data_IF_108463815690
#
_entry.id   IF_108463815690
#
_cell.length_a   1.000
_cell.length_b   1.000
_cell.length_c   1.000
_cell.angle_alpha   90.00
_cell.angle_beta   90.00
_cell.angle_gamma   90.00
#
_symmetry.space_group_name_H-M   'P 1'
#
loop_
_entity.id
_entity.type
_entity.pdbx_description
1 polymer ?
#
# COMPACT_ATOMS: atom_id res chain seq x y z
N UNK A 1 -26.99 -4.38 -45.48
CA UNK A 1 -25.99 -4.42 -44.34
C UNK A 1 -26.76 -3.98 -43.41
N UNK A 2 -27.18 -4.69 -42.10
CA UNK A 2 -26.42 -5.45 -41.41
C UNK A 2 -25.29 -4.71 -40.40
N UNK A 3 -25.58 -3.87 -39.36
CA UNK A 3 -26.05 -4.39 -38.03
C UNK A 3 -24.87 -5.25 -36.99
N UNK A 4 -23.96 -4.28 -36.28
CA UNK A 4 -23.22 -4.61 -35.29
C UNK A 4 -22.96 -3.55 -34.80
N UNK A 5 -23.55 -3.20 -33.27
CA UNK A 5 -23.68 -3.90 -32.42
C UNK A 5 -22.78 -2.76 -31.54
N UNK A 6 -22.69 -1.72 -30.71
CA UNK A 6 -23.02 -1.87 -29.78
C UNK A 6 -22.27 -2.74 -28.54
N UNK A 7 -21.32 -2.26 -27.55
CA UNK A 7 -21.63 -2.41 -26.28
C UNK A 7 -20.24 -1.78 -25.19
N UNK A 8 -20.36 -0.83 -24.76
CA UNK A 8 -19.11 -0.79 -23.86
C UNK A 8 -20.09 -0.91 -23.11
N UNK A 9 -19.76 -1.56 -21.89
CA UNK A 9 -20.50 -2.28 -20.58
C UNK A 9 -19.93 -1.22 -19.38
N UNK A 10 -20.78 -0.18 -18.69
CA UNK A 10 -20.40 0.07 -17.51
C UNK A 10 -19.83 -0.73 -16.36
N UNK A 11 -19.30 0.15 -15.42
CA UNK A 11 -19.28 -0.21 -14.09
C UNK A 11 -18.48 0.53 -13.54
N UNK A 12 -18.29 1.74 -12.44
CA UNK A 12 -18.27 2.31 -11.21
C UNK A 12 -16.59 2.59 -10.96
N UNK A 13 -16.41 3.76 -11.46
CA UNK A 13 -15.54 4.64 -10.67
C UNK A 13 -15.88 4.55 -8.83
N UNK A 14 -15.16 3.96 -8.16
CA UNK A 14 -15.44 3.93 -6.84
C UNK A 14 -14.36 4.93 -6.20
N UNK A 15 -14.42 6.44 -6.28
CA UNK A 15 -13.85 7.39 -5.31
C UNK A 15 -14.77 7.42 -3.82
N UNK A 16 -13.58 6.80 -2.85
CA UNK A 16 -13.77 7.88 -1.35
C UNK A 16 -13.11 9.32 -1.78
N UNK A 17 -13.91 10.14 -2.32
CA UNK A 17 -12.91 11.94 -2.25
C UNK A 17 -13.14 12.13 -0.73
N UNK A 18 -12.34 12.03 0.27
CA UNK A 18 -12.02 12.25 1.46
C UNK A 18 -11.47 13.86 0.84
N UNK A 19 -11.64 14.53 2.12
CA UNK A 19 -10.90 16.05 1.76
C UNK A 19 -9.44 15.98 1.58
N UNK A 20 -8.97 15.91 0.34
CA UNK A 20 -7.43 16.59 -0.24
C UNK A 20 -7.18 17.63 0.78
N UNK A 21 -6.44 17.29 2.17
CA UNK A 21 -5.32 18.59 2.76
C UNK A 21 -4.17 18.49 1.38
N UNK A 22 -3.88 19.56 1.41
CA UNK A 22 -2.43 19.77 0.54
C UNK A 22 -1.84 20.05 2.30
N UNK A 23 -0.86 18.95 2.03
CA UNK A 23 0.09 18.89 3.04
C UNK A 23 1.51 19.03 1.88
N UNK A 24 2.27 20.00 2.84
CA UNK A 24 3.87 20.71 1.62
C UNK A 24 4.31 19.43 0.84
N UNK A 25 4.86 19.92 -0.44
CA UNK A 25 5.57 19.15 -1.29
C UNK A 25 6.81 18.11 -0.92
N UNK A 26 7.30 18.25 0.51
CA UNK A 26 8.57 17.80 1.02
C UNK A 26 8.30 16.35 1.72
N UNK A 27 7.17 16.36 2.65
CA UNK A 27 7.13 15.59 3.44
C UNK A 27 6.10 14.53 3.10
N UNK A 28 5.76 15.05 2.16
CA UNK A 28 4.00 13.81 1.80
C UNK A 28 4.84 12.87 0.61
N UNK A 29 6.36 12.77 0.07
CA UNK A 29 6.85 12.22 -0.78
C UNK A 29 7.60 10.96 -0.31
N UNK A 30 7.60 11.05 0.48
CA UNK A 30 8.78 9.90 1.61
C UNK A 30 7.31 9.27 2.08
N UNK A 31 5.83 9.35 2.45
CA UNK A 31 5.55 8.81 3.17
C UNK A 31 4.13 9.19 2.59
N UNK A 32 4.00 9.03 1.07
CA UNK A 32 3.06 9.18 0.40
C UNK A 32 2.95 7.59 0.30
N UNK A 33 1.88 7.18 0.02
CA UNK A 33 1.27 5.60 0.07
C UNK A 33 1.99 5.12 -1.71
N UNK A 34 2.52 3.66 -1.58
CA UNK A 34 3.20 3.08 -2.46
C UNK A 34 2.09 2.44 -2.97
N UNK A 35 1.50 2.52 -4.35
CA UNK A 35 0.32 1.71 -5.11
C UNK A 35 -0.41 1.25 -3.87
N UNK A 36 -1.10 2.63 -3.02
CA UNK A 36 -2.27 2.58 -2.09
C UNK A 36 -2.23 1.91 -1.11
N UNK A 37 -0.69 1.65 -0.80
CA UNK A 37 -0.08 0.73 0.35
C UNK A 37 0.64 1.86 1.39
N UNK A 38 0.35 2.36 2.17
CA UNK A 38 0.40 3.51 3.59
C UNK A 38 1.76 2.64 4.29
N UNK A 39 2.07 3.72 4.69
CA UNK A 39 3.27 2.88 5.64
C UNK A 39 2.90 2.45 7.10
N UNK A 40 1.17 2.81 7.28
CA UNK A 40 0.97 1.96 8.50
C UNK A 40 0.47 0.56 8.05
N UNK A 41 0.02 0.63 7.25
CA UNK A 41 -0.61 -0.82 6.21
C UNK A 41 0.66 -1.90 6.09
N UNK A 42 1.94 -0.92 5.48
CA UNK A 42 3.33 -2.08 5.52
C UNK A 42 3.36 -2.66 6.64
N UNK A 43 3.44 -1.46 7.54
CA UNK A 43 3.78 -2.31 9.32
C UNK A 43 2.97 -3.15 9.65
N UNK A 44 2.07 -3.41 9.44
CA UNK A 44 0.62 -3.98 10.12
C UNK A 44 0.89 -5.94 9.09
N UNK A 45 1.13 -5.25 7.73
CA UNK A 45 1.06 -6.73 7.13
C UNK A 45 2.79 -7.44 7.30
N UNK A 46 3.74 -6.77 7.76
CA UNK A 46 5.08 -7.01 8.40
C UNK A 46 5.21 -7.58 9.69
N UNK A 47 4.06 -7.30 10.58
CA UNK A 47 3.95 -7.55 11.65
C UNK A 47 2.86 -8.84 11.67
N UNK A 48 2.12 -9.03 11.10
CA UNK A 48 1.07 -10.07 10.41
C UNK A 48 1.83 -11.46 10.27
N UNK A 49 2.89 -11.23 9.24
CA UNK A 49 3.98 -12.62 9.22
C UNK A 49 4.74 -13.07 10.48
N UNK A 50 4.17 -12.40 11.75
CA UNK A 50 4.97 -13.20 13.12
C UNK A 50 3.91 -14.38 13.37
N UNK A 51 2.74 -14.15 13.06
CA UNK A 51 1.91 -15.49 12.74
C UNK A 51 2.50 -16.70 11.80
N UNK A 52 3.11 -16.62 10.80
CA UNK A 52 3.99 -17.26 10.33
C UNK A 52 5.56 -17.44 10.32
N UNK A 53 6.10 -16.98 11.30
CA UNK A 53 7.68 -17.39 11.77
C UNK A 53 8.18 -16.22 10.90
N UNK A 54 7.71 -15.52 10.82
CA UNK A 54 8.29 -14.25 9.03
C UNK A 54 8.31 -15.04 7.96
N UNK A 55 8.05 -15.84 7.83
CA UNK A 55 8.02 -16.83 6.21
C UNK A 55 7.05 -15.53 5.63
N UNK A 56 8.35 -14.62 4.47
CA UNK A 56 7.93 -13.72 3.47
C UNK A 56 7.06 -14.61 2.50
N UNK A 57 6.97 -15.55 2.03
CA UNK A 57 6.40 -16.28 0.95
C UNK A 57 5.01 -15.98 1.45
N UNK A 58 4.11 -16.01 3.29
CA UNK A 58 2.81 -15.65 3.28
C UNK A 58 2.73 -14.26 3.33
N UNK A 59 3.43 -13.09 2.65
CA UNK A 59 3.28 -11.68 3.00
C UNK A 59 2.29 -11.26 1.81
N UNK A 60 2.21 -12.02 0.68
CA UNK A 60 0.74 -12.06 -0.48
C UNK A 60 -0.59 -12.45 0.25
N UNK A 61 -0.47 -13.31 1.17
CA UNK A 61 -1.94 -13.68 1.66
C UNK A 61 -1.92 -12.78 3.07
N UNK A 62 -1.31 -12.57 3.69
CA UNK A 62 -1.24 -11.79 4.63
C UNK A 62 -1.66 -9.97 3.99
N UNK A 63 -1.03 -9.70 3.17
CA UNK A 63 -1.56 -8.62 2.26
C UNK A 63 -3.24 -8.66 2.01
N UNK A 64 -3.29 -9.50 1.08
CA UNK A 64 -4.90 -9.80 0.28
C UNK A 64 -5.65 -9.92 1.59
N UNK A 65 -5.25 -10.26 2.63
CA UNK A 65 -6.23 -10.46 3.75
C UNK A 65 -7.07 -9.32 4.05
N UNK A 66 -6.29 -7.95 3.90
CA UNK A 66 -6.07 -6.46 4.58
C UNK A 66 -6.63 -6.04 3.09
N UNK A 67 -6.95 -6.81 1.91
CA UNK A 67 -8.01 -6.22 0.49
C UNK A 67 -6.34 -5.35 0.00
N UNK A 68 -4.95 -5.34 0.20
CA UNK A 68 -3.98 -5.26 -1.23
C UNK A 68 -3.75 -6.43 -2.36
N UNK A 69 -4.17 -6.05 -2.82
CA UNK A 69 -3.48 -7.21 -4.37
C UNK A 69 -2.00 -7.22 -4.31
N UNK A 70 -1.99 -8.81 -4.76
CA UNK A 70 -0.58 -9.13 -4.94
C UNK A 70 0.63 -8.29 -5.76
N UNK A 71 0.20 -7.66 -6.71
CA UNK A 71 0.98 -6.65 -7.43
C UNK A 71 1.26 -4.91 -6.71
N UNK A 72 0.26 -4.81 -6.41
CA UNK A 72 0.08 -3.65 -5.49
C UNK A 72 1.34 -3.82 -4.16
N UNK A 73 1.16 -5.10 -3.55
CA UNK A 73 1.80 -5.11 -2.50
C UNK A 73 3.66 -5.50 -3.10
N UNK A 74 4.17 -5.98 -4.26
CA UNK A 74 5.11 -6.12 -4.57
C UNK A 74 6.09 -4.86 -4.39
N UNK A 75 5.26 -3.93 -5.48
CA UNK A 75 5.50 -2.77 -5.81
C UNK A 75 5.73 -1.81 -4.20
N UNK A 76 5.12 -1.83 -3.36
CA UNK A 76 4.62 -1.72 -2.06
C UNK A 76 6.17 -1.56 -1.01
N UNK A 77 6.34 -3.35 -0.96
CA UNK A 77 7.23 -3.44 -0.50
C UNK A 77 8.59 -3.23 -0.98
N UNK A 78 8.82 -2.94 -2.29
CA UNK A 78 10.31 -2.48 -3.19
C UNK A 78 10.25 -0.74 -2.72
N UNK A 79 9.49 -0.22 -2.75
CA UNK A 79 9.36 1.35 -2.55
C UNK A 79 9.51 1.46 -0.90
N UNK A 80 8.91 0.69 -0.27
CA UNK A 80 8.92 1.15 1.58
C UNK A 80 10.36 0.42 1.84
N UNK A 81 11.10 -0.71 1.51
CA UNK A 81 12.47 -0.54 1.51
C UNK A 81 13.38 0.06 1.01
N UNK A 82 13.07 0.71 0.11
CA UNK A 82 13.88 1.71 -0.47
C UNK A 82 13.95 3.04 0.25
N UNK A 83 12.72 3.62 0.71
CA UNK A 83 12.38 4.53 1.47
C UNK A 83 12.72 4.79 3.04
N UNK A 84 12.78 3.39 3.56
CA UNK A 84 12.88 2.65 4.57
C UNK A 84 14.52 3.10 5.10
N UNK A 85 15.54 2.98 4.05
CA UNK A 85 17.14 2.64 3.84
C UNK A 85 17.22 3.80 3.96
N UNK A 86 16.94 4.73 2.98
CA UNK A 86 16.77 6.20 2.49
C UNK A 86 16.80 7.30 3.16
N UNK A 87 15.77 7.56 3.95
CA UNK A 87 15.29 7.86 5.14
C UNK A 87 15.19 7.84 6.40
N UNK A 88 15.76 8.28 7.18
CA UNK A 88 15.70 7.90 8.92
C UNK A 88 14.52 8.45 9.29
N UNK A 89 13.84 9.52 9.10
CA UNK A 89 12.28 9.65 9.17
C UNK A 89 11.13 8.85 9.57
N UNK A 90 11.33 8.27 8.04
CA UNK A 90 10.66 6.99 7.52
C UNK A 90 11.06 5.47 8.33
N UNK A 91 12.37 5.26 8.44
CA UNK A 91 12.59 4.37 9.62
C UNK A 91 12.35 4.10 10.92
N UNK A 92 12.46 5.64 11.46
CA UNK A 92 11.75 5.96 12.66
C UNK A 92 10.28 5.56 13.00
N UNK A 93 9.43 5.99 12.19
CA UNK A 93 7.86 5.94 11.80
C UNK A 93 7.47 4.49 12.15
N UNK A 94 8.03 3.96 10.65
CA UNK A 94 7.96 2.39 10.19
C UNK A 94 8.56 2.00 12.02
N UNK A 95 9.26 2.02 12.83
CA UNK A 95 9.37 1.65 13.97
C UNK A 95 8.61 1.61 15.12
N UNK A 96 8.32 3.06 15.51
CA UNK A 96 7.42 3.11 15.79
C UNK A 96 5.79 2.16 15.69
N UNK A 97 5.41 2.14 14.47
CA UNK A 97 4.06 1.62 13.96
C UNK A 97 4.09 0.13 14.23
N UNK A 98 5.14 -0.75 13.90
CA UNK A 98 5.98 -2.40 14.02
C UNK A 98 5.57 -2.48 15.33
N UNK A 99 6.39 -1.48 16.50
CA UNK A 99 6.41 -1.78 18.32
C UNK A 99 5.65 -1.66 18.28
N UNK A 100 4.14 -0.75 18.12
CA UNK A 100 2.96 -0.24 18.52
C UNK A 100 3.59 0.84 19.88
N UNK A 101 4.26 1.53 19.82
CA UNK A 101 4.64 2.19 21.24
C UNK A 101 4.87 4.05 20.59
#
# INVERSE_FOLDING_TARGET
MGLFKSMRAGGKAATPSGPVGTLAPDQDGDFAPIAGVSLALYAEISKGLAAYGYDQSRAVDVAQSKGVPADAWAVAMEGWNVRIRANRAVAQQFNRLYTGR
#
